data_IF_742564534134
#
_entry.id   IF_742564534134
#
_cell.length_a   1.000
_cell.length_b   1.000
_cell.length_c   1.000
_cell.angle_alpha   90.00
_cell.angle_beta   90.00
_cell.angle_gamma   90.00
#
_symmetry.space_group_name_H-M   'P 1'
#
loop_
_entity.id
_entity.type
_entity.pdbx_description
1 polymer ?
#
# COMPACT_ATOMS: atom_id res chain seq x y z
N UNK A 1 8.03 3.87 -3.67
CA UNK A 1 8.86 3.87 -3.10
C UNK A 1 8.24 2.37 -2.25
N UNK A 2 8.67 1.47 -2.06
CA UNK A 2 8.10 0.21 -1.19
C UNK A 2 8.14 0.59 -0.26
N UNK A 3 6.51 -0.45 0.15
CA UNK A 3 5.79 -0.14 1.57
C UNK A 3 6.42 -1.19 2.73
N UNK A 4 6.86 -0.56 3.73
CA UNK A 4 7.93 -1.62 4.83
C UNK A 4 6.98 -2.79 5.27
N UNK A 5 7.36 -3.49 5.81
CA UNK A 5 6.54 -4.67 6.13
C UNK A 5 6.14 -4.38 7.15
N UNK A 6 6.31 -3.22 8.44
CA UNK A 6 5.15 -3.08 9.63
C UNK A 6 4.19 -1.65 8.61
N UNK A 7 4.19 -1.04 7.74
CA UNK A 7 3.21 -0.52 7.05
C UNK A 7 2.35 -1.67 6.57
N UNK A 8 2.72 -2.85 5.75
CA UNK A 8 2.03 -3.59 5.21
C UNK A 8 0.97 -4.53 6.26
N UNK A 9 1.52 -4.80 7.44
CA UNK A 9 1.06 -5.62 7.98
C UNK A 9 0.33 -4.89 8.72
N UNK A 10 -0.27 -3.82 9.30
CA UNK A 10 -0.54 -2.90 9.49
C UNK A 10 -2.03 -2.74 8.73
N UNK A 11 -1.84 -2.58 7.41
CA UNK A 11 -2.92 -2.63 6.24
C UNK A 11 -4.12 -4.03 6.68
N UNK A 12 -2.80 -4.59 5.99
CA UNK A 12 -3.38 -6.25 6.06
C UNK A 12 -4.34 -6.47 7.30
N UNK A 13 -4.19 -6.00 8.91
CA UNK A 13 -4.72 -6.28 10.02
C UNK A 13 -6.18 -5.17 9.86
N UNK A 14 -6.17 -4.08 9.25
CA UNK A 14 -7.08 -2.73 9.20
C UNK A 14 -7.61 -3.22 8.09
N UNK A 15 -7.80 -3.82 7.34
CA UNK A 15 -8.80 -4.60 6.17
C UNK A 15 -8.71 -5.87 5.45
N UNK A 16 -8.55 -6.87 6.46
CA UNK A 16 -8.57 -8.09 6.22
C UNK A 16 -10.12 -8.45 6.66
N UNK A 17 -10.74 -9.69 5.99
CA UNK A 17 -12.45 -9.65 6.04
C UNK A 17 -12.55 -10.82 7.31
N UNK A 18 -11.14 -11.93 7.27
CA UNK A 18 -10.64 -13.04 8.22
C UNK A 18 -9.90 -13.03 8.68
N UNK A 19 -8.58 -13.69 10.09
CA UNK A 19 -8.03 -13.66 9.97
C UNK A 19 -7.05 -14.81 8.49
N UNK A 20 -6.19 -13.95 8.61
CA UNK A 20 -5.05 -14.36 7.48
C UNK A 20 -5.38 -13.92 6.34
N UNK A 21 -6.60 -13.15 5.83
CA UNK A 21 -6.81 -12.60 4.57
C UNK A 21 -6.15 -11.61 4.41
N UNK A 22 -4.91 -12.18 3.44
CA UNK A 22 -4.25 -10.64 2.70
C UNK A 22 -4.34 -10.53 1.29
N UNK A 23 -5.34 -11.63 0.75
CA UNK A 23 -5.44 -11.74 -0.81
C UNK A 23 -7.31 -11.07 -1.37
N UNK A 24 -8.10 -10.64 -0.11
CA UNK A 24 -9.13 -10.25 -0.60
C UNK A 24 -9.04 -8.48 -1.78
N UNK A 25 -10.16 -8.48 -2.30
CA UNK A 25 -10.16 -7.59 -3.40
C UNK A 25 -9.66 -5.57 -2.05
N UNK A 26 -10.40 -5.99 -1.14
CA UNK A 26 -10.53 -4.77 0.03
C UNK A 26 -8.74 -4.71 0.51
N UNK A 27 -8.09 -5.73 1.21
CA UNK A 27 -6.70 -5.34 1.23
C UNK A 27 -5.73 -5.33 -0.15
N UNK A 28 -6.23 -5.83 -0.78
CA UNK A 28 -5.53 -5.43 -1.80
C UNK A 28 -5.41 -3.86 -2.85
N UNK A 29 -6.81 -3.53 -2.36
CA UNK A 29 -6.96 -1.73 -3.17
C UNK A 29 -5.89 -1.09 -1.35
N UNK A 30 -6.38 -1.36 -1.00
CA UNK A 30 -5.73 -0.86 0.88
C UNK A 30 -4.48 -0.94 0.77
N UNK A 31 -3.78 -1.71 0.30
CA UNK A 31 -2.08 -1.93 -0.42
C UNK A 31 -2.21 -0.89 -1.49
N UNK A 32 -2.26 -1.03 -2.59
CA UNK A 32 -1.96 -0.26 -3.68
C UNK A 32 -2.38 0.71 -3.43
N UNK A 33 -3.45 1.65 -3.01
CA UNK A 33 -4.14 2.82 -2.36
C UNK A 33 -2.49 3.78 -1.48
N UNK A 34 -1.99 2.83 -0.53
CA UNK A 34 -1.11 3.22 0.12
C UNK A 34 0.08 3.12 -0.47
N UNK A 35 0.48 2.40 -1.52
CA UNK A 35 1.73 2.83 -2.05
C UNK A 35 1.85 3.76 -3.53
N UNK A 36 0.21 4.02 -3.83
CA UNK A 36 0.06 5.36 -4.50
C UNK A 36 0.12 7.12 -3.88
N UNK A 37 0.00 6.65 -2.85
CA UNK A 37 0.28 8.30 -1.84
C UNK A 37 1.35 8.15 -1.80
N UNK A 38 2.40 7.01 -0.94
CA UNK A 38 3.63 7.69 -1.30
C UNK A 38 4.51 7.93 -2.41
N UNK A 39 3.99 7.11 -3.82
CA UNK A 39 4.88 7.28 -4.82
C UNK A 39 4.32 9.00 -5.13
N UNK A 40 3.12 9.62 -5.11
CA UNK A 40 2.66 10.86 -5.48
C UNK A 40 3.30 11.81 -5.59
N UNK A 41 4.21 11.92 -4.26
CA UNK A 41 5.00 13.66 -3.93
C UNK A 41 6.39 12.75 -4.88
N UNK A 42 6.82 11.65 -4.12
CA UNK A 42 7.56 11.04 -5.16
C UNK A 42 8.32 11.73 -6.69
N UNK A 43 7.32 11.10 -7.00
CA UNK A 43 6.92 11.95 -8.63
C UNK A 43 6.81 13.41 -8.86
N UNK A 44 6.15 13.85 -8.03
CA UNK A 44 6.08 15.29 -7.88
C UNK A 44 7.55 15.97 -7.82
N UNK A 45 8.55 15.46 -7.01
CA UNK A 45 9.79 16.26 -6.69
C UNK A 45 11.32 15.15 -7.41
N UNK A 46 10.33 14.42 -7.78
CA UNK A 46 11.69 14.12 -9.79
C UNK A 46 10.98 13.42 -10.37
N UNK A 47 10.14 14.68 -11.23
CA UNK A 47 9.94 15.01 -12.67
C UNK A 47 10.29 13.51 -13.89
N UNK A 48 11.61 13.59 -13.71
CA UNK A 48 12.05 12.87 -14.60
C UNK A 48 12.35 11.56 -14.38
N UNK A 49 11.78 10.69 -13.03
CA UNK A 49 11.69 9.30 -12.59
C UNK A 49 10.11 8.99 -13.68
N UNK A 50 10.75 8.25 -14.77
CA UNK A 50 9.27 7.36 -15.97
C UNK A 50 9.86 6.43 -16.34
#
# INVERSE_FOLDING_TARGET
MALSTEQKQKIVSDYQRSPGDTGSPEVQVALLSANIQELTPHFQEHKHDH
#
